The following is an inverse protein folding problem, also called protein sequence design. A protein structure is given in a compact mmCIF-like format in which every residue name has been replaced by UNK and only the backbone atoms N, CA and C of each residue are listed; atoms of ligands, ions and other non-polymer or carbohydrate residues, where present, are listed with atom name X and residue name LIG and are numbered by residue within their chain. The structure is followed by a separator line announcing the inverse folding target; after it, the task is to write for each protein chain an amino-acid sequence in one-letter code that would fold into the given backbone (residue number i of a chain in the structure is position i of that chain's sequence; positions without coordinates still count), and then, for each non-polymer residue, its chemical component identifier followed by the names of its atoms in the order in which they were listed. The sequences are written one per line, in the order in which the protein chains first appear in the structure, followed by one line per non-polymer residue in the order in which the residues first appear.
data_IF_394495382873
#
_entry.id   IF_394495382873
#
_cell.length_a   1.000
_cell.length_b   1.000
_cell.length_c   1.000
_cell.angle_alpha   90.00
_cell.angle_beta   90.00
_cell.angle_gamma   90.00
#
_symmetry.space_group_name_H-M   'P 1'
#
loop_
_entity.id
_entity.type
_entity.pdbx_description
1 polymer ?
#
# COMPACT_ATOMS: atom_id res chain seq x y z
N UNK A 1 10.03 18.29 -22.27
CA UNK A 1 9.15 19.18 -21.78
C UNK A 1 10.00 19.87 -20.63
N UNK A 2 9.80 21.32 -20.06
CA UNK A 2 9.98 21.81 -18.82
C UNK A 2 9.14 21.46 -17.34
N UNK A 3 9.68 20.85 -16.05
CA UNK A 3 9.01 20.43 -15.15
C UNK A 3 8.03 22.43 -15.11
N UNK A 4 6.88 22.22 -14.73
CA UNK A 4 6.41 23.55 -14.27
C UNK A 4 6.61 23.61 -12.90
N UNK A 5 6.39 24.75 -12.42
CA UNK A 5 6.81 25.25 -10.82
C UNK A 5 5.17 24.31 -9.76
N UNK A 6 4.34 24.44 -10.52
CA UNK A 6 3.30 23.93 -9.52
C UNK A 6 2.72 22.76 -10.82
N UNK A 7 2.66 21.37 -10.22
CA UNK A 7 1.90 20.59 -11.15
C UNK A 7 1.98 19.48 -9.93
N UNK A 8 0.40 18.77 -9.90
CA UNK A 8 -0.33 17.75 -8.54
C UNK A 8 -1.05 17.24 -9.53
N UNK A 9 -1.57 16.00 -9.17
CA UNK A 9 -2.67 15.21 -9.67
C UNK A 9 -2.94 14.51 -8.19
N UNK A 10 -4.69 14.70 -8.27
CA UNK A 10 -5.48 13.81 -7.22
C UNK A 10 -5.14 12.15 -7.36
N UNK A 11 -5.14 11.55 -6.72
CA UNK A 11 -5.18 10.15 -6.83
C UNK A 11 -6.53 9.48 -7.29
N UNK A 12 -6.24 8.41 -8.54
CA UNK A 12 -7.44 7.81 -8.77
C UNK A 12 -7.50 6.59 -8.52
N UNK A 13 -6.62 6.11 -7.32
CA UNK A 13 -7.33 4.55 -6.26
C UNK A 13 -7.18 5.41 -4.98
N UNK A 14 -8.30 5.39 -4.52
CA UNK A 14 -8.65 5.65 -3.23
C UNK A 14 -9.17 4.70 -2.41
N UNK A 15 -8.80 3.59 -1.51
CA UNK A 15 -8.70 2.84 -0.47
C UNK A 15 -9.06 3.24 0.94
N UNK A 16 -10.31 2.98 1.55
CA UNK A 16 -10.33 3.48 3.09
C UNK A 16 -9.43 2.94 4.05
N UNK A 17 -9.80 2.83 5.35
CA UNK A 17 -9.03 1.79 6.68
C UNK A 17 -9.93 0.49 6.36
N UNK A 18 -9.13 -0.39 7.30
CA UNK A 18 -9.39 -1.92 6.95
C UNK A 18 -9.96 -1.74 8.65
N UNK A 19 -11.07 -2.75 8.78
CA UNK A 19 -11.66 -2.61 9.90
C UNK A 19 -11.80 -4.15 10.22
N UNK A 20 -11.50 -4.54 11.56
CA UNK A 20 -11.12 -5.82 12.03
C UNK A 20 -12.47 -6.14 12.77
N UNK A 21 -12.85 -7.56 12.66
CA UNK A 21 -13.96 -8.01 13.60
C UNK A 21 -13.31 -9.44 13.69
N UNK A 22 -14.16 -10.25 15.16
CA UNK A 22 -14.03 -11.37 15.35
C UNK A 22 -15.39 -11.96 14.55
N UNK A 23 -15.27 -13.02 14.00
CA UNK A 23 -16.72 -13.74 14.37
C UNK A 23 -16.50 -15.10 14.95
N UNK A 24 -17.80 -15.11 15.93
CA UNK A 24 -18.14 -15.89 17.03
C UNK A 24 -18.30 -17.54 16.48
N UNK A 25 -18.61 -19.10 16.73
CA UNK A 25 -18.93 -20.17 16.41
C UNK A 25 -20.37 -20.45 15.96
N UNK A 26 -21.05 -18.86 16.72
CA UNK A 26 -22.64 -19.23 16.62
C UNK A 26 -22.47 -17.71 15.12
N UNK A 27 -22.16 -17.39 14.50
CA UNK A 27 -22.13 -16.65 13.53
C UNK A 27 -22.12 -14.90 14.30
N UNK A 28 -21.95 -14.62 15.50
CA UNK A 28 -22.31 -12.90 16.48
C UNK A 28 -20.59 -12.75 15.73
N UNK A 29 -20.74 -11.47 15.22
CA UNK A 29 -19.57 -10.71 15.10
C UNK A 29 -19.62 -9.52 15.90
N UNK A 30 -18.03 -9.13 16.22
CA UNK A 30 -17.44 -8.06 17.14
C UNK A 30 -16.36 -7.14 16.48
N UNK A 31 -16.49 -6.11 17.22
CA UNK A 31 -15.36 -5.19 16.59
C UNK A 31 -14.23 -6.02 17.65
N UNK A 32 -12.82 -6.11 16.54
CA UNK A 32 -11.33 -6.58 17.45
C UNK A 32 -10.86 -5.85 18.22
N UNK A 33 -10.59 -6.19 19.38
CA UNK A 33 -10.03 -5.11 20.67
C UNK A 33 -8.34 -5.37 20.65
N UNK A 34 -8.04 -4.74 21.10
CA UNK A 34 -6.29 -5.08 21.57
C UNK A 34 -6.34 -3.95 23.24
N UNK A 35 -5.26 -4.72 23.77
CA UNK A 35 -4.71 -4.82 25.55
C UNK A 35 -3.32 -4.22 24.94
N UNK A 36 -2.66 -3.09 26.09
CA UNK A 36 -1.64 -2.78 26.56
C UNK A 36 -1.11 -3.42 27.44
N UNK A 37 0.25 -3.77 27.18
CA UNK A 37 0.62 -4.89 28.16
C UNK A 37 2.17 -4.31 28.67
N UNK A 38 2.68 -4.56 29.43
CA UNK A 38 4.21 -4.36 29.88
C UNK A 38 4.80 -5.81 29.94
N UNK A 39 5.83 -5.83 28.90
CA UNK A 39 6.50 -6.77 29.05
C UNK A 39 7.62 -6.19 29.48
N UNK A 40 8.99 -7.25 30.03
CA UNK A 40 10.33 -7.31 30.57
C UNK A 40 11.29 -7.91 29.59
N UNK A 41 11.85 -6.53 28.85
CA UNK A 41 12.80 -7.59 27.79
C UNK A 41 14.23 -7.97 28.51
N UNK A 42 15.14 -7.66 27.73
CA UNK A 42 16.61 -8.03 28.36
C UNK A 42 17.12 -6.80 27.50
N UNK A 43 18.64 -6.13 27.86
CA UNK A 43 19.35 -4.84 27.46
C UNK A 43 20.25 -5.55 26.12
N UNK A 44 19.42 -5.75 25.14
CA UNK A 44 19.48 -6.01 23.68
C UNK A 44 20.47 -5.11 22.98
N UNK A 45 20.34 -3.64 23.28
CA UNK A 45 20.70 -2.79 22.47
C UNK A 45 21.94 -2.52 22.02
N UNK A 46 22.70 -2.97 21.05
CA UNK A 46 24.70 -2.50 21.34
C UNK A 46 25.11 -0.96 22.09
N UNK A 47 24.08 0.14 21.66
CA UNK A 47 24.45 1.40 22.02
C UNK A 47 24.35 1.73 23.97
N UNK A 48 23.84 -0.05 24.44
CA UNK A 48 24.15 -0.10 26.00
C UNK A 48 24.94 -0.16 26.22
N UNK A 49 26.07 -0.84 25.36
CA UNK A 49 27.29 -1.73 25.52
C UNK A 49 28.46 -0.73 24.67
N UNK A 50 28.15 -0.49 23.87
CA UNK A 50 29.01 0.15 22.95
C UNK A 50 29.07 1.47 22.72
N UNK A 51 29.81 2.44 22.55
CA UNK A 51 29.89 3.29 22.25
C UNK A 51 29.66 3.84 20.92
N UNK A 52 29.97 5.69 20.02
CA UNK A 52 29.86 5.57 18.25
C UNK A 52 31.58 5.19 18.02
N UNK A 53 32.33 4.78 18.35
CA UNK A 53 33.45 4.91 18.49
C UNK A 53 33.53 2.69 18.40
N UNK A 54 32.49 2.40 18.55
CA UNK A 54 32.48 0.75 18.97
C UNK A 54 33.35 0.45 20.32
N UNK A 55 33.81 1.10 20.59
CA UNK A 55 34.39 0.94 22.17
C UNK A 55 33.54 0.46 23.76
N UNK A 56 33.86 -0.39 23.89
CA UNK A 56 32.97 -0.64 25.62
C UNK A 56 32.59 0.46 26.32
N UNK A 57 31.34 0.60 27.05
CA UNK A 57 31.25 1.61 28.00
C UNK A 57 31.82 1.53 29.32
N UNK A 58 32.25 1.72 30.09
CA UNK A 58 33.07 1.59 31.41
C UNK A 58 31.53 1.24 32.18
N UNK A 59 30.38 1.89 31.99
CA UNK A 59 29.17 1.59 33.02
C UNK A 59 28.65 -0.12 31.67
N UNK A 60 29.11 -0.81 31.27
CA UNK A 60 28.01 -1.66 30.62
C UNK A 60 29.10 -2.51 31.48
N UNK A 61 28.88 -2.63 32.74
CA UNK A 61 29.31 -3.89 33.64
C UNK A 61 27.88 -4.85 33.52
N UNK A 62 28.30 -6.47 33.63
CA UNK A 62 27.87 -7.58 33.12
C UNK A 62 26.89 -7.27 34.47
N UNK A 63 26.79 -7.21 35.55
CA UNK A 63 25.59 -6.72 36.22
C UNK A 63 24.69 -5.64 35.54
N UNK A 64 24.73 -4.71 34.83
CA UNK A 64 24.02 -3.42 34.23
C UNK A 64 23.28 -4.03 32.99
N UNK A 65 23.78 -5.01 32.72
CA UNK A 65 23.25 -4.85 30.95
C UNK A 65 22.13 -6.49 31.41
N UNK A 66 22.27 -7.12 32.64
CA UNK A 66 21.19 -8.57 33.14
C UNK A 66 20.44 -8.15 33.86
N UNK A 67 20.22 -6.30 33.62
CA UNK A 67 18.94 -5.59 34.49
C UNK A 67 17.92 -6.03 33.21
N UNK A 68 16.53 -6.46 33.84
CA UNK A 68 15.55 -6.10 32.87
C UNK A 68 14.91 -5.07 32.23
N UNK A 69 14.63 -5.03 31.26
CA UNK A 69 14.67 -3.14 30.37
C UNK A 69 12.82 -3.77 30.23
N UNK A 70 12.04 -2.84 31.22
CA UNK A 70 10.18 -2.86 30.73
C UNK A 70 10.29 -2.12 29.59
N UNK A 71 9.17 -2.92 28.87
CA UNK A 71 8.62 -1.95 27.97
C UNK A 71 7.28 -1.98 27.77
N UNK A 72 6.28 -1.07 27.64
CA UNK A 72 4.95 -1.10 27.39
C UNK A 72 4.39 -1.01 25.85
N UNK A 73 3.93 -2.16 25.14
CA UNK A 73 3.36 -2.09 24.19
C UNK A 73 2.04 -2.77 24.14
N UNK A 74 1.48 -1.97 22.95
CA UNK A 74 -0.16 -2.66 22.29
C UNK A 74 -0.12 -4.06 21.72
N UNK A 75 -1.10 -4.57 22.28
CA UNK A 75 -1.16 -6.18 21.90
C UNK A 75 -2.42 -6.18 21.42
N UNK A 76 -2.59 -6.89 19.97
CA UNK A 76 -3.88 -7.68 19.96
C UNK A 76 -3.41 -8.84 19.18
N UNK A 77 -4.99 -9.64 19.32
CA UNK A 77 -4.76 -11.35 19.46
C UNK A 77 -5.92 -11.93 18.51
N UNK A 78 -6.35 -12.79 18.20
CA UNK A 78 -7.11 -13.64 17.74
C UNK A 78 -8.03 -13.69 19.21
N UNK A 79 -8.92 -13.83 19.83
CA UNK A 79 -9.41 -14.54 21.03
C UNK A 79 -9.95 -15.60 20.87
N UNK A 80 -9.53 -16.61 22.31
CA UNK A 80 -9.94 -17.93 22.46
C UNK A 80 -11.08 -18.41 21.63
N UNK A 81 -11.22 -19.75 20.98
CA UNK A 81 -12.91 -19.48 21.11
C UNK A 81 -13.37 -19.34 19.57
N UNK A 82 -13.08 -17.92 18.97
CA UNK A 82 -13.05 -17.51 17.88
C UNK A 82 -12.95 -18.24 16.86
N UNK A 83 -13.87 -18.41 15.65
CA UNK A 83 -13.66 -18.30 14.42
C UNK A 83 -12.79 -18.17 13.65
N UNK A 84 -12.84 -17.15 13.19
CA UNK A 84 -12.14 -16.46 12.18
C UNK A 84 -11.95 -14.59 12.50
N UNK A 85 -10.64 -13.88 11.99
CA UNK A 85 -10.91 -12.68 11.27
C UNK A 85 -11.52 -12.57 10.03
N UNK A 86 -12.93 -11.23 10.22
CA UNK A 86 -12.64 -10.49 9.00
C UNK A 86 -12.48 -9.22 9.00
N UNK A 87 -12.10 -8.61 8.05
CA UNK A 87 -11.53 -7.52 7.67
C UNK A 87 -12.04 -7.03 6.36
N UNK A 88 -12.66 -5.88 6.33
CA UNK A 88 -13.32 -4.82 5.65
C UNK A 88 -12.59 -3.64 5.50
N UNK A 89 -12.69 -3.09 3.93
CA UNK A 89 -12.22 -1.92 3.85
C UNK A 89 -13.16 -1.62 2.30
N UNK A 90 -13.06 -0.60 1.42
CA UNK A 90 -13.50 0.04 0.86
C UNK A 90 -12.65 0.61 -0.09
N UNK A 91 -12.56 0.29 -1.65
CA UNK A 91 -11.71 1.02 -2.79
C UNK A 91 -12.17 1.70 -3.94
N UNK A 92 -12.05 2.60 -4.09
CA UNK A 92 -12.62 3.65 -5.30
C UNK A 92 -11.35 3.64 -6.85
N UNK A 93 -11.94 3.95 -7.65
CA UNK A 93 -10.89 3.98 -8.81
C UNK A 93 -11.90 4.62 -9.91
N UNK A 94 -11.04 6.42 -9.70
CA UNK A 94 -11.54 7.26 -10.50
C UNK A 94 -10.58 7.64 -11.68
N UNK A 95 -10.93 8.24 -12.56
CA UNK A 95 -10.59 9.08 -13.58
C UNK A 95 -9.63 10.15 -14.06
N UNK A 96 -8.99 10.64 -12.61
CA UNK A 96 -8.37 11.77 -11.95
C UNK A 96 -6.76 12.01 -12.79
N UNK A 97 -6.08 10.52 -13.23
CA UNK A 97 -5.27 10.79 -14.09
C UNK A 97 -5.49 11.42 -15.39
N UNK A 98 -6.52 11.74 -15.68
CA UNK A 98 -6.61 11.49 -17.04
C UNK A 98 -6.42 13.41 -17.32
N UNK A 99 -6.17 14.40 -16.30
CA UNK A 99 -5.76 15.60 -16.45
C UNK A 99 -5.11 15.91 -14.86
N UNK A 100 -4.00 17.27 -15.15
CA UNK A 100 -3.80 17.36 -13.67
C UNK A 100 -4.85 18.23 -13.00
N UNK A 101 -4.54 17.48 -11.60
CA UNK A 101 -5.47 18.49 -10.70
C UNK A 101 -5.03 20.21 -10.82
N UNK A 102 -3.58 20.22 -10.66
CA UNK A 102 -3.30 22.28 -10.47
C UNK A 102 -1.69 21.55 -11.57
N UNK A 103 -1.78 22.68 -12.67
CA UNK A 103 -0.71 22.89 -13.62
C UNK A 103 -1.11 24.93 -13.99
N UNK A 104 0.49 24.83 -13.78
CA UNK A 104 0.65 26.83 -13.79
C UNK A 104 1.33 26.87 -15.29
N UNK A 105 1.30 25.87 -15.99
CA UNK A 105 1.43 25.67 -17.22
C UNK A 105 0.41 25.28 -18.39
N UNK A 106 -0.07 25.77 -19.41
CA UNK A 106 -1.39 25.24 -20.24
C UNK A 106 -0.32 24.58 -21.24
N UNK A 107 0.78 24.20 -21.85
CA UNK A 107 1.31 23.45 -22.72
C UNK A 107 1.93 22.53 -22.24
N UNK A 108 2.56 22.42 -20.76
CA UNK A 108 2.46 21.00 -20.01
C UNK A 108 1.32 20.28 -19.63
N UNK A 109 -0.15 21.00 -19.20
CA UNK A 109 -1.30 20.17 -19.61
C UNK A 109 -1.75 19.73 -20.99
N UNK A 110 -1.65 20.10 -21.75
CA UNK A 110 -2.01 19.72 -23.10
C UNK A 110 -1.10 18.89 -23.41
N UNK A 111 0.27 18.71 -23.49
CA UNK A 111 1.70 17.64 -23.48
C UNK A 111 0.55 16.20 -22.42
N UNK A 112 0.26 16.45 -21.25
CA UNK A 112 0.18 15.76 -20.35
C UNK A 112 -1.51 14.50 -20.26
N UNK A 113 -2.26 15.57 -20.79
CA UNK A 113 -3.51 14.72 -21.32
C UNK A 113 -3.79 14.02 -22.66
N UNK A 114 -2.76 14.90 -23.55
CA UNK A 114 -2.31 14.18 -25.15
C UNK A 114 -1.50 12.63 -24.96
N UNK A 115 -0.34 12.79 -24.31
CA UNK A 115 0.04 11.61 -23.32
C UNK A 115 -0.80 10.31 -22.75
N UNK A 116 -1.76 11.25 -21.93
CA UNK A 116 -2.52 9.75 -21.41
C UNK A 116 -3.10 9.44 -22.51
N UNK A 117 -4.30 10.13 -23.14
CA UNK A 117 -4.95 9.80 -24.19
C UNK A 117 -4.31 9.03 -25.67
N UNK A 118 -2.78 9.12 -25.62
CA UNK A 118 -1.81 8.28 -26.72
C UNK A 118 -1.95 6.71 -25.99
N UNK A 119 -1.70 6.68 -24.66
CA UNK A 119 -1.03 5.80 -23.93
C UNK A 119 -3.21 4.81 -23.72
N UNK A 120 -3.41 5.58 -23.52
CA UNK A 120 -4.97 4.56 -23.10
C UNK A 120 -5.05 4.01 -24.83
N UNK A 121 -4.94 4.53 -25.89
CA UNK A 121 -5.15 4.09 -27.24
C UNK A 121 -4.16 3.12 -28.42
N UNK A 122 -3.33 3.16 -27.47
CA UNK A 122 -2.05 2.30 -28.05
C UNK A 122 -1.79 1.45 -27.19
N UNK A 123 -1.75 1.81 -26.15
CA UNK A 123 -0.90 0.32 -24.97
C UNK A 123 -2.05 0.21 -24.43
N UNK A 124 -3.26 0.71 -23.73
CA UNK A 124 -4.31 0.54 -23.09
C UNK A 124 -4.27 0.23 -21.74
N UNK A 125 -5.19 -0.18 -20.39
CA UNK A 125 -5.38 -0.22 -19.24
C UNK A 125 -5.06 -1.12 -18.92
N UNK A 126 -5.03 -2.54 -19.71
CA UNK A 126 -5.39 -3.78 -19.32
C UNK A 126 -3.91 -4.08 -18.31
N UNK A 127 -2.19 -3.84 -17.87
CA UNK A 127 -1.65 -4.29 -17.81
C UNK A 127 -1.56 -3.45 -16.00
N UNK A 128 -1.86 -2.24 -16.27
CA UNK A 128 -1.72 -1.78 -14.78
C UNK A 128 -3.12 -1.97 -13.47
N UNK A 129 -4.27 -2.09 -14.33
CA UNK A 129 -5.77 -2.40 -13.69
C UNK A 129 -5.02 -4.19 -13.18
N UNK A 130 -5.25 -5.04 -14.19
CA UNK A 130 -4.64 -6.07 -13.52
C UNK A 130 -3.34 -6.32 -12.72
N UNK A 131 -2.18 -5.26 -12.68
CA UNK A 131 -1.75 -5.73 -11.49
C UNK A 131 -2.25 -5.13 -10.03
N UNK A 132 -3.18 -3.76 -9.95
CA UNK A 132 -3.64 -3.23 -8.87
C UNK A 132 -4.76 -4.66 -8.18
N UNK A 133 -5.51 -5.05 -9.49
CA UNK A 133 -6.89 -5.88 -9.07
C UNK A 133 -5.87 -7.11 -8.26
N UNK A 134 -5.08 -7.95 -8.93
CA UNK A 134 -4.48 -8.57 -8.63
C UNK A 134 -4.01 -8.91 -6.85
N UNK A 135 -3.59 -7.38 -6.60
CA UNK A 135 -3.08 -6.94 -5.38
C UNK A 135 -4.35 -7.06 -4.32
N UNK A 136 -5.13 -6.60 -4.73
CA UNK A 136 -6.60 -6.51 -4.13
C UNK A 136 -6.51 -7.64 -3.76
N UNK A 137 -7.26 -8.76 -4.78
CA UNK A 137 -7.54 -10.35 -4.84
C UNK A 137 -6.99 -11.40 -3.81
N UNK A 138 -5.23 -10.89 -4.47
CA UNK A 138 -4.38 -11.86 -3.48
C UNK A 138 -4.66 -11.54 -1.89
N UNK A 139 -4.93 -10.30 -1.48
CA UNK A 139 -5.17 -9.71 0.21
C UNK A 139 -4.10 -8.90 0.51
N UNK A 140 -2.68 -8.94 -0.29
CA UNK A 140 -1.62 -8.00 -0.16
C UNK A 140 -1.77 -7.35 0.97
N UNK A 141 -3.40 -6.51 0.84
CA UNK A 141 -3.65 -4.96 1.94
C UNK A 141 -3.55 -5.67 3.21
N UNK A 142 -3.64 -6.91 3.11
CA UNK A 142 -3.27 -7.48 4.67
C UNK A 142 -1.96 -7.82 5.26
N UNK A 143 -0.87 -7.30 4.52
CA UNK A 143 0.25 -7.28 5.11
C UNK A 143 1.03 -9.33 5.54
N UNK A 144 0.92 -8.60 6.97
CA UNK A 144 1.49 -9.86 7.55
C UNK A 144 0.85 -10.65 7.90
N UNK A 145 -0.26 -10.48 7.98
CA UNK A 145 -1.41 -11.36 8.75
C UNK A 145 -1.98 -12.73 8.01
N UNK A 146 -1.82 -12.43 6.48
CA UNK A 146 -1.45 -13.46 5.65
C UNK A 146 -0.76 -15.27 5.80
N UNK A 147 0.84 -14.66 6.16
CA UNK A 147 2.07 -14.88 6.62
C UNK A 147 1.78 -16.38 7.05
N UNK A 148 0.94 -16.71 8.09
CA UNK A 148 0.89 -17.71 9.15
C UNK A 148 -0.52 -18.21 9.24
N UNK A 149 -1.60 -17.53 8.44
CA UNK A 149 -2.93 -18.19 8.48
C UNK A 149 -2.42 -19.48 7.94
N UNK A 150 -4.11 -20.01 8.22
CA UNK A 150 -4.13 -21.61 7.31
C UNK A 150 -4.77 -21.35 6.49
N UNK A 151 -5.94 -20.77 5.82
CA UNK A 151 -6.76 -20.50 4.80
C UNK A 151 -6.90 -18.52 4.79
N UNK A 152 -7.16 -17.95 3.85
CA UNK A 152 -8.25 -16.99 3.68
C UNK A 152 -8.41 -16.76 2.26
N UNK A 153 -9.81 -16.56 2.68
CA UNK A 153 -10.58 -15.82 1.28
C UNK A 153 -11.18 -14.24 1.05
N UNK A 154 -10.84 -14.06 -0.25
CA UNK A 154 -11.44 -12.42 -0.58
C UNK A 154 -12.64 -12.10 -1.30
N UNK A 155 -13.32 -11.57 -1.27
CA UNK A 155 -14.63 -11.45 -1.53
C UNK A 155 -14.78 -10.22 -1.72
N UNK A 156 -15.30 -9.50 -3.29
CA UNK A 156 -15.54 -8.56 -3.48
C UNK A 156 -16.90 -7.94 -3.76
N UNK A 157 -16.92 -7.08 -3.86
CA UNK A 157 -18.93 -6.41 -4.20
C UNK A 157 -18.06 -5.48 -4.77
N UNK A 158 -17.88 -5.42 -6.14
CA UNK A 158 -18.03 -4.47 -7.32
C UNK A 158 -19.80 -3.13 -7.49
N UNK A 159 -18.70 -2.15 -7.54
CA UNK A 159 -19.91 -1.04 -8.01
C UNK A 159 -19.60 -0.54 -9.38
N UNK A 160 -20.61 -0.23 -10.11
CA UNK A 160 -21.75 -0.99 -10.65
C UNK A 160 -21.75 -2.27 -11.04
N UNK A 161 -22.66 -3.21 -10.10
CA UNK A 161 -22.86 -4.31 -10.47
C UNK A 161 -24.30 -4.79 -10.13
N UNK A 162 -24.56 -5.98 -10.95
CA UNK A 162 -25.68 -6.53 -10.62
C UNK A 162 -25.50 -8.34 -10.83
N UNK A 163 -24.48 -8.71 -10.42
CA UNK A 163 -24.43 -10.10 -9.99
C UNK A 163 -24.29 -10.24 -8.33
N UNK A 164 -23.97 -11.47 -7.83
CA UNK A 164 -23.64 -11.80 -6.58
C UNK A 164 -22.15 -11.23 -6.65
N UNK A 165 -21.48 -11.03 -5.34
CA UNK A 165 -20.27 -10.76 -5.06
C UNK A 165 -19.31 -12.03 -5.38
N UNK A 166 -17.84 -11.48 -6.13
CA UNK A 166 -16.88 -12.03 -6.55
C UNK A 166 -16.21 -12.60 -5.35
N UNK A 167 -16.10 -14.29 -5.22
CA UNK A 167 -15.25 -14.89 -4.08
C UNK A 167 -14.11 -15.62 -4.69
N UNK A 168 -12.68 -15.64 -4.28
CA UNK A 168 -11.51 -15.76 -4.04
C UNK A 168 -11.46 -16.64 -2.91
N UNK A 169 -11.62 -18.20 -3.38
CA UNK A 169 -11.57 -18.70 -2.34
C UNK A 169 -10.00 -19.62 -1.86
N UNK A 170 -9.68 -19.88 -0.76
CA UNK A 170 -8.45 -20.30 -0.47
C UNK A 170 -7.18 -19.62 -1.77
N UNK A 171 -6.98 -18.95 -1.09
CA UNK A 171 -5.97 -17.40 -1.70
C UNK A 171 -4.46 -18.63 -1.62
N UNK A 172 -4.64 -18.94 -0.20
CA UNK A 172 -2.95 -19.56 -0.52
C UNK A 172 -3.22 -21.43 -0.83
N UNK A 173 -4.03 -21.83 -1.01
CA UNK A 173 -3.99 -22.93 -2.10
C UNK A 173 -3.89 -22.79 -3.46
N UNK A 174 -5.02 -22.14 -3.63
CA UNK A 174 -5.70 -21.82 -5.61
C UNK A 174 -4.96 -20.86 -6.02
N UNK A 175 -4.34 -19.73 -5.52
CA UNK A 175 -4.00 -18.55 -6.60
C UNK A 175 -2.44 -18.29 -5.97
N UNK A 176 -1.45 -18.66 -5.78
CA UNK A 176 -0.49 -19.01 -5.71
C UNK A 176 0.58 -18.13 -7.22
N UNK A 177 -0.01 -18.05 -8.21
CA UNK A 177 0.54 -17.10 -9.29
C UNK A 177 -0.78 -16.37 -9.76
N UNK A 178 0.06 -15.16 -10.87
CA UNK A 178 -1.32 -14.15 -11.32
C UNK A 178 -2.10 -14.71 -11.99
N UNK A 179 -2.16 -15.72 -12.66
CA UNK A 179 -2.30 -15.89 -13.87
C UNK A 179 -3.26 -17.14 -13.17
N UNK A 180 -3.64 -17.35 -11.53
CA UNK A 180 -4.74 -18.64 -11.28
C UNK A 180 -5.67 -17.32 -11.16
N UNK A 181 -5.55 -15.96 -10.61
CA UNK A 181 -6.85 -14.90 -10.95
C UNK A 181 -7.63 -14.32 -12.42
N UNK A 182 -6.80 -14.35 -13.40
CA UNK A 182 -6.66 -14.15 -14.64
C UNK A 182 -8.15 -15.09 -14.89
N UNK A 183 -7.64 -16.74 -14.61
CA UNK A 183 -8.47 -17.66 -14.67
C UNK A 183 -9.98 -17.86 -14.46
N UNK A 184 -9.97 -16.56 -13.44
CA UNK A 184 -11.34 -16.92 -12.55
C UNK A 184 -12.37 -16.53 -13.54
N UNK A 185 -13.65 -16.72 -13.53
CA UNK A 185 -14.63 -16.73 -14.43
C UNK A 185 -15.46 -15.55 -14.23
N UNK A 186 -14.87 -14.54 -12.92
CA UNK A 186 -15.55 -13.40 -12.91
C UNK A 186 -14.24 -12.31 -13.12
N UNK A 187 -12.92 -12.90 -13.49
CA UNK A 187 -11.80 -11.66 -13.72
C UNK A 187 -12.00 -10.88 -14.40
N UNK A 188 -12.24 -10.73 -15.83
CA UNK A 188 -12.54 -10.44 -17.11
C UNK A 188 -13.73 -9.45 -16.96
N UNK A 189 -14.59 -9.42 -16.27
CA UNK A 189 -15.43 -8.31 -15.97
C UNK A 189 -15.71 -7.03 -14.49
N UNK A 190 -14.58 -7.75 -13.20
CA UNK A 190 -14.74 -6.95 -12.69
C UNK A 190 -13.03 -6.17 -13.29
N UNK A 191 -12.04 -6.19 -13.69
CA UNK A 191 -11.30 -5.59 -15.10
C UNK A 191 -11.61 -5.03 -15.86
N UNK A 192 -12.78 -5.13 -16.46
CA UNK A 192 -13.15 -3.94 -17.17
C UNK A 192 -13.84 -3.18 -17.02
N UNK A 193 -14.77 -2.90 -15.66
CA UNK A 193 -14.84 -2.36 -14.24
C UNK A 193 -13.78 -0.85 -14.30
N UNK A 194 -12.68 -1.54 -13.78
CA UNK A 194 -11.45 -0.47 -13.47
C UNK A 194 -11.09 0.34 -15.07
N UNK A 195 -10.98 -0.29 -15.75
CA UNK A 195 -10.40 0.00 -17.45
C UNK A 195 -11.43 1.49 -17.65
N UNK A 196 -12.65 1.17 -17.69
CA UNK A 196 -13.99 1.61 -17.76
C UNK A 196 -13.78 3.02 -16.91
N UNK A 197 -13.84 2.68 -15.55
CA UNK A 197 -13.38 4.01 -14.71
C UNK A 197 -12.21 4.97 -15.24
N UNK A 198 -10.93 3.96 -15.29
CA UNK A 198 -9.89 4.97 -16.39
C UNK A 198 -10.03 5.72 -17.51
N UNK A 199 -11.30 5.07 -18.07
CA UNK A 199 -11.37 5.17 -19.64
C UNK A 199 -12.30 6.62 -19.89
N UNK A 200 -13.73 6.42 -18.87
CA UNK A 200 -14.22 7.74 -18.58
C UNK A 200 -14.51 8.87 -18.59
N UNK A 201 -14.54 10.07 -18.36
CA UNK A 201 -14.35 11.25 -17.96
C UNK A 201 -14.67 11.91 -16.72
N UNK A 202 -15.79 11.07 -16.05
CA UNK A 202 -16.74 10.84 -14.80
C UNK A 202 -16.55 9.14 -14.33
N UNK A 203 -15.54 8.57 -14.94
CA UNK A 203 -15.62 6.96 -14.40
C UNK A 203 -15.50 6.86 -12.90
N UNK A 204 -15.81 6.00 -12.76
CA UNK A 204 -15.97 5.24 -11.27
C UNK A 204 -16.07 4.05 -11.33
N UNK A 205 -15.55 3.00 -10.57
CA UNK A 205 -15.72 1.85 -9.85
C UNK A 205 -15.38 1.65 -8.14
N UNK A 206 -16.38 1.48 -7.55
CA UNK A 206 -16.27 0.51 -6.38
C UNK A 206 -16.35 -0.35 -5.99
N UNK A 207 -15.06 -0.51 -4.89
CA UNK A 207 -15.26 -2.43 -4.50
C UNK A 207 -15.12 -2.59 -2.87
N UNK A 208 -16.40 -2.79 -2.48
CA UNK A 208 -16.09 -3.31 -1.08
C UNK A 208 -15.74 -4.50 -0.93
N UNK A 209 -14.49 -4.69 0.04
CA UNK A 209 -13.86 -5.65 0.08
C UNK A 209 -13.89 -6.35 1.40
N UNK A 210 -14.06 -7.50 1.43
CA UNK A 210 -14.20 -8.38 2.74
C UNK A 210 -12.75 -9.75 2.72
N UNK A 211 -12.10 -9.44 3.56
CA UNK A 211 -11.17 -11.00 3.71
C UNK A 211 -11.55 -11.60 4.94
N UNK A 212 -11.58 -13.05 4.51
CA UNK A 212 -11.93 -13.51 5.75
C UNK A 212 -10.64 -14.57 5.99
N UNK A 213 -10.65 -14.64 7.67
CA UNK A 213 -9.00 -15.36 8.07
C UNK A 213 -9.21 -15.68 8.90
N UNK A 214 -9.03 -17.50 8.58
CA UNK A 214 -8.78 -18.48 9.74
C UNK A 214 -7.06 -18.76 10.05
N UNK A 215 -7.13 -18.35 11.20
CA UNK A 215 -5.79 -18.59 12.25
C UNK A 215 -5.65 -19.61 12.99
N UNK A 216 -4.38 -20.14 13.79
CA UNK A 216 -4.11 -20.28 14.65
C UNK A 216 -4.62 -20.09 16.17
N UNK A 217 -5.20 -21.15 16.75
CA UNK A 217 -5.20 -20.61 18.20
C UNK A 217 -4.80 -19.17 19.09
N UNK A 218 -5.32 -18.41 19.29
CA UNK A 218 -4.57 -16.86 19.94
C UNK A 218 -3.32 -16.62 19.20
N UNK A 219 -3.49 -16.56 17.70
CA UNK A 219 -2.45 -15.84 16.94
C UNK A 219 -2.63 -14.36 16.73
N UNK A 220 -1.20 -13.96 16.99
CA UNK A 220 -1.04 -12.40 17.27
C UNK A 220 -2.40 -11.51 15.67
N UNK A 221 -2.25 -10.28 16.24
CA UNK A 221 -2.90 -9.68 14.80
C UNK A 221 -1.63 -8.50 14.85
N UNK A 222 -1.32 -8.08 13.57
CA UNK A 222 -0.51 -7.20 12.87
C UNK A 222 -1.38 -5.77 12.51
N UNK A 223 -1.60 -4.72 13.27
CA UNK A 223 -2.55 -3.91 12.45
C UNK A 223 -1.39 -2.35 12.19
N UNK A 224 -1.78 -1.47 11.80
CA UNK A 224 -1.24 -0.54 11.23
C UNK A 224 -0.31 0.39 12.64
N UNK A 225 0.96 0.62 13.03
CA UNK A 225 1.17 1.30 14.63
C UNK A 225 1.19 3.02 13.83
N UNK A 226 0.92 3.51 14.72
CA UNK A 226 0.95 5.12 14.77
C UNK A 226 2.13 5.90 15.21
N UNK A 227 2.77 6.38 13.68
CA UNK A 227 4.08 7.29 14.01
C UNK A 227 3.84 8.39 15.13
N UNK A 228 4.24 8.32 16.80
CA UNK A 228 4.29 9.42 17.28
C UNK A 228 5.67 9.73 17.47
N UNK A 229 5.66 10.93 17.45
CA UNK A 229 6.92 11.85 17.83
C UNK A 229 6.69 11.74 20.09
N UNK A 230 7.69 12.26 20.00
CA UNK A 230 8.25 12.44 21.50
C UNK A 230 7.85 13.80 21.75
N UNK A 231 6.62 14.13 22.32
CA UNK A 231 6.55 15.60 23.05
C UNK A 231 7.78 16.25 23.88
N UNK A 232 8.70 16.64 23.93
CA UNK A 232 9.43 17.24 25.08
C UNK A 232 9.17 16.97 26.34
N UNK A 233 9.94 16.31 27.30
CA UNK A 233 9.67 15.84 28.37
C UNK A 233 9.68 17.09 29.60
N UNK A 234 9.11 18.18 29.38
CA UNK A 234 8.85 19.17 30.18
C UNK A 234 7.37 19.36 30.52
N UNK A 235 6.31 18.78 29.78
CA UNK A 235 5.20 18.92 29.99
C UNK A 235 4.07 17.50 30.25
N UNK A 236 5.23 16.67 30.38
CA UNK A 236 4.33 15.31 31.42
C UNK A 236 4.35 15.47 32.69
N UNK A 237 2.45 14.51 32.88
CA UNK A 237 1.95 14.54 34.08
C UNK A 237 2.30 13.12 34.40
N UNK A 238 2.57 12.81 35.65
CA UNK A 238 2.82 11.60 36.31
C UNK A 238 1.76 10.88 36.02
N UNK A 239 2.48 9.92 34.79
CA UNK A 239 1.80 8.62 34.53
C UNK A 239 1.55 8.01 33.42
N UNK A 240 2.09 9.04 32.17
CA UNK A 240 2.11 8.62 31.01
C UNK A 240 3.56 8.32 30.46
N UNK A 241 3.79 6.93 30.48
CA UNK A 241 4.78 5.81 30.34
C UNK A 241 5.17 5.92 28.93
N UNK A 242 5.88 6.26 28.43
CA UNK A 242 6.00 6.31 26.94
C UNK A 242 5.90 4.82 26.43
N UNK A 243 4.80 4.46 25.00
CA UNK A 243 4.31 3.23 24.74
C UNK A 243 5.93 3.04 23.23
N UNK A 244 5.74 1.54 23.57
CA UNK A 244 7.01 1.70 22.54
C UNK A 244 6.84 0.85 21.32
N UNK A 245 5.42 0.60 21.14
CA UNK A 245 4.46 0.69 20.25
C UNK A 245 2.84 1.03 20.70
N UNK A 246 2.53 1.45 19.44
CA UNK A 246 0.85 2.05 19.58
C UNK A 246 0.15 1.54 18.52
N UNK A 247 -0.81 1.09 18.55
CA UNK A 247 -1.88 1.19 17.18
C UNK A 247 -2.14 1.99 16.96
N UNK A 248 -2.51 2.25 15.33
CA UNK A 248 -3.68 3.07 14.47
C UNK A 248 -4.93 2.40 15.16
N UNK A 249 -6.08 2.94 15.57
CA UNK A 249 -7.37 2.55 16.31
C UNK A 249 -8.59 3.47 15.56
N UNK A 250 -9.68 2.87 15.11
CA UNK A 250 -10.77 3.89 15.22
C UNK A 250 -12.00 3.34 16.25
N UNK A 251 -13.17 4.20 16.15
CA UNK A 251 -14.08 3.65 16.87
C UNK A 251 -15.27 2.77 15.88
N UNK A 252 -15.12 1.98 16.67
CA UNK A 252 -16.54 0.72 15.76
C UNK A 252 -17.34 0.25 17.11
N UNK A 253 -18.64 0.73 17.04
CA UNK A 253 -19.60 1.05 17.86
C UNK A 253 -19.29 1.76 19.41
N UNK A 254 -18.69 1.16 20.19
CA UNK A 254 -18.71 1.00 21.31
C UNK A 254 -17.01 0.40 22.05
N UNK A 255 -16.69 0.21 20.88
CA UNK A 255 -14.97 -0.78 20.76
C UNK A 255 -14.23 0.22 20.12
N UNK A 256 -12.80 0.11 20.70
CA UNK A 256 -11.80 0.79 19.80
C UNK A 256 -11.09 -0.52 19.63
N UNK A 257 -11.32 -0.30 18.06
CA UNK A 257 -10.64 -1.23 17.12
C UNK A 257 -9.34 -0.79 16.47
N UNK A 258 -8.73 -2.01 16.33
CA UNK A 258 -7.02 -1.49 15.56
C UNK A 258 -7.56 -1.39 13.94
N UNK A 259 -7.10 -0.84 13.08
CA UNK A 259 -7.07 -0.59 11.56
C UNK A 259 -5.47 -0.98 10.97
N UNK A 260 -6.22 -1.29 9.71
CA UNK A 260 -5.29 -1.00 8.60
C UNK A 260 -5.16 0.21 7.97
N UNK A 261 -4.38 1.18 8.54
CA UNK A 261 -4.28 2.53 7.84
C UNK A 261 -4.77 2.48 6.64
N UNK A 262 -5.21 3.39 5.66
CA UNK A 262 -5.61 3.67 4.05
C UNK A 262 -3.99 3.56 3.56
N UNK A 263 -3.35 4.65 3.93
CA UNK A 263 -2.49 4.61 3.23
C UNK A 263 -0.72 3.81 3.07
N UNK A 264 -1.15 2.60 4.21
CA UNK A 264 -0.59 1.65 4.06
C UNK A 264 -1.45 0.33 3.18
N UNK A 265 -2.63 0.21 2.70
CA UNK A 265 -3.72 -0.24 1.68
C UNK A 265 -2.90 0.57 1.06
N UNK A 266 -3.60 1.50 0.54
CA UNK A 266 -2.71 1.91 -0.86
C UNK A 266 -1.19 1.87 -0.81
N UNK A 267 -0.25 1.74 -0.52
CA UNK A 267 0.95 0.96 -0.44
C UNK A 267 0.88 -0.05 -1.13
N UNK A 268 0.40 -1.23 -0.51
CA UNK A 268 0.18 -2.70 -1.23
C UNK A 268 -0.54 -2.90 -2.24
N UNK A 269 -1.87 -2.47 -2.69
CA UNK A 269 -1.99 -1.99 -4.18
C UNK A 269 -1.26 -1.37 -4.81
N UNK A 270 -0.54 -0.24 -4.58
CA UNK A 270 0.32 0.39 -5.83
C UNK A 270 1.99 -0.66 -5.68
N UNK A 271 1.92 -1.77 -4.90
CA UNK A 271 2.77 -2.43 -5.41
C UNK A 271 3.31 -3.13 -6.66
N UNK A 272 3.80 -2.44 -7.88
CA UNK A 272 3.60 -3.10 -8.74
C UNK A 272 4.94 -2.60 -9.79
N UNK A 273 5.64 -1.97 -9.56
CA UNK A 273 6.88 -1.63 -10.16
C UNK A 273 7.96 -2.61 -10.04
N UNK A 274 7.97 -3.79 -10.69
CA UNK A 274 8.83 -4.57 -11.32
C UNK A 274 9.28 -4.10 -12.72
N UNK A 275 9.97 -2.96 -13.11
CA UNK A 275 10.30 -2.25 -14.07
C UNK A 275 11.29 -1.44 -14.22
N UNK A 276 11.82 -1.38 -12.70
CA UNK A 276 13.43 -1.07 -12.43
C UNK A 276 14.37 -2.08 -12.94
N UNK A 277 15.40 -1.16 -12.79
CA UNK A 277 16.71 -2.12 -13.42
C UNK A 277 17.29 -3.22 -12.69
N UNK A 278 17.21 -4.43 -13.01
CA UNK A 278 17.85 -5.76 -12.87
C UNK A 278 16.48 -5.66 -11.38
N UNK A 279 14.95 -5.80 -11.75
CA UNK A 279 14.58 -5.56 -10.89
C UNK A 279 14.20 -7.02 -9.93
N UNK A 280 14.14 -7.70 -8.95
CA UNK A 280 13.77 -8.94 -8.53
C UNK A 280 12.58 -9.34 -7.42
N UNK A 281 11.72 -7.87 -7.01
CA UNK A 281 10.39 -8.06 -6.20
C UNK A 281 10.11 -6.46 -7.04
N UNK A 282 8.77 -6.62 -7.36
CA UNK A 282 7.91 -5.92 -7.61
C UNK A 282 7.98 -4.49 -6.43
N UNK A 283 8.39 -3.18 -6.69
CA UNK A 283 8.41 -1.87 -5.50
C UNK A 283 7.23 -1.22 -5.43
N UNK A 284 6.67 -0.81 -4.34
CA UNK A 284 5.77 0.74 -4.35
C UNK A 284 5.94 1.35 -5.33
N UNK A 285 5.16 1.84 -6.14
CA UNK A 285 5.33 3.13 -7.18
C UNK A 285 5.37 4.12 -6.59
N UNK A 286 6.94 4.91 -6.92
CA UNK A 286 7.50 6.29 -5.49
C UNK A 286 8.06 6.58 -6.87
N UNK A 287 8.57 8.23 -6.25
CA UNK A 287 9.28 8.56 -7.77
C UNK A 287 10.70 8.34 -8.30
N UNK A 288 11.49 7.65 -6.61
CA UNK A 288 12.70 7.64 -7.16
C UNK A 288 13.41 5.89 -7.02
N UNK A 289 11.95 4.94 -6.58
CA UNK A 289 12.20 3.61 -6.47
C UNK A 289 12.73 2.97 -5.39
N UNK A 290 12.29 4.34 -3.94
CA UNK A 290 12.89 3.64 -2.84
C UNK A 290 12.38 2.26 -2.24
N UNK A 291 13.19 1.41 -1.96
CA UNK A 291 13.52 0.52 -1.27
C UNK A 291 13.32 0.25 0.37
N UNK A 292 12.00 0.27 1.23
CA UNK A 292 12.50 0.10 2.98
C UNK A 292 12.77 -1.13 3.49
N UNK A 293 13.42 -2.04 2.61
CA UNK A 293 13.93 -3.29 3.71
C UNK A 293 15.73 -2.93 3.29
N UNK A 294 16.20 -2.87 2.13
CA UNK A 294 17.51 -2.65 1.33
C UNK A 294 18.17 -0.90 1.73
N UNK A 295 17.19 -0.26 2.17
CA UNK A 295 17.23 0.89 2.16
C UNK A 295 18.28 1.86 0.84
N UNK A 296 17.54 1.74 0.15
CA UNK A 296 18.17 2.05 -1.27
C UNK A 296 17.14 2.35 -1.82
N UNK A 297 17.85 3.24 -3.23
CA UNK A 297 16.97 3.32 -4.02
C UNK A 297 16.94 2.55 -5.84
N UNK A 298 16.30 2.53 -6.16
CA UNK A 298 16.97 1.84 -7.06
C UNK A 298 16.45 2.20 -8.71
N UNK A 299 15.39 3.50 -8.92
CA UNK A 299 15.36 4.63 -9.68
C UNK A 299 16.05 5.60 -9.25
N UNK A 300 17.35 5.78 -8.54
CA UNK A 300 17.94 7.23 -8.12
C UNK A 300 18.48 7.52 -9.45
N UNK A 301 18.20 9.23 -9.92
CA UNK A 301 18.34 10.31 -10.16
C UNK A 301 19.22 9.91 -11.89
N UNK A 302 20.89 9.57 -10.85
CA UNK A 302 21.70 8.97 -11.90
C UNK A 302 21.62 8.15 -13.08
N UNK A 303 20.36 7.36 -12.47
CA UNK A 303 19.94 6.19 -13.62
C UNK A 303 19.55 6.72 -14.61
N UNK A 304 18.81 7.95 -14.55
CA UNK A 304 17.96 8.52 -15.84
C UNK A 304 16.44 7.83 -15.56
N UNK A 305 16.49 6.90 -14.90
CA UNK A 305 14.91 6.20 -14.70
C UNK A 305 14.15 6.79 -13.34
N UNK A 306 14.34 8.02 -13.04
CA UNK A 306 13.43 8.55 -12.03
C UNK A 306 12.42 8.88 -12.96
N UNK A 307 11.39 9.37 -11.85
CA UNK A 307 10.10 9.90 -12.40
C UNK A 307 10.18 11.22 -13.15
N UNK A 308 10.75 12.05 -12.56
CA UNK A 308 10.97 13.47 -12.87
C UNK A 308 11.90 13.34 -14.52
N UNK A 309 12.90 12.51 -14.66
CA UNK A 309 13.78 12.75 -15.97
C UNK A 309 12.83 11.83 -17.00
N UNK A 310 12.10 10.70 -16.48
CA UNK A 310 11.16 10.25 -17.38
C UNK A 310 10.18 11.19 -17.83
N UNK A 311 9.25 11.87 -17.00
CA UNK A 311 8.70 13.19 -17.17
C UNK A 311 8.33 14.10 -17.94
N UNK A 312 10.03 14.60 -18.08
CA UNK A 312 10.67 15.13 -18.77
C UNK A 312 10.29 15.00 -20.63
N UNK A 313 11.06 13.87 -20.64
CA UNK A 313 10.82 12.71 -21.88
C UNK A 313 9.49 12.56 -22.61
N UNK A 314 8.40 13.19 -22.14
CA UNK A 314 6.89 13.46 -22.24
C UNK A 314 6.74 13.53 -23.84
N UNK A 315 7.02 14.02 -24.47
CA UNK A 315 6.77 15.15 -25.86
C UNK A 315 7.77 13.87 -26.40
N UNK A 316 8.60 13.83 -26.47
CA UNK A 316 9.34 11.86 -27.06
C UNK A 316 8.41 10.97 -26.81
N UNK A 317 7.81 10.88 -25.67
CA UNK A 317 6.90 9.69 -25.80
C UNK A 317 5.99 9.75 -26.52
N UNK A 318 5.07 10.90 -26.59
CA UNK A 318 3.60 11.45 -27.51
C UNK A 318 4.56 11.19 -29.07
N UNK A 319 5.71 11.18 -29.58
CA UNK A 319 6.11 11.22 -30.83
C UNK A 319 6.34 9.64 -31.36
N UNK A 320 6.66 8.71 -30.22
CA UNK A 320 6.77 7.81 -30.46
C UNK A 320 5.70 7.21 -30.09
N UNK A 321 4.66 7.11 -28.95
CA UNK A 321 3.09 6.77 -29.23
C UNK A 321 1.87 7.31 -30.49
N UNK A 322 2.80 8.03 -31.38
CA UNK A 322 2.30 8.40 -32.57
C UNK A 322 2.42 7.78 -33.78
N UNK A 323 3.48 7.28 -33.91
CA UNK A 323 4.22 6.87 -34.77
C UNK A 323 3.99 5.35 -35.13
N UNK A 324 3.72 4.37 -35.97
CA UNK A 324 3.32 3.73 -36.69
C UNK A 324 4.36 2.51 -35.99
N UNK A 325 4.08 1.35 -35.71
CA UNK A 325 5.09 0.49 -35.44
C UNK A 325 4.77 -0.51 -33.75
N UNK A 326 5.74 -1.02 -33.52
CA UNK A 326 5.66 -1.87 -32.19
C UNK A 326 6.83 -1.16 -31.52
N UNK A 327 6.07 -0.57 -29.99
CA UNK A 327 6.88 0.03 -29.39
C UNK A 327 8.15 -1.02 -28.31
N UNK A 328 9.15 -0.66 -28.20
CA UNK A 328 9.83 -1.49 -27.37
C UNK A 328 9.76 -1.49 -26.02
N UNK A 329 9.96 -2.47 -25.37
CA UNK A 329 10.08 -3.26 -24.14
C UNK A 329 10.14 -2.07 -23.29
N UNK A 330 11.31 -1.56 -23.37
CA UNK A 330 12.17 -0.47 -22.37
C UNK A 330 11.08 0.97 -22.26
N UNK A 331 10.40 1.16 -23.57
CA UNK A 331 9.61 2.36 -23.42
C UNK A 331 7.87 2.26 -23.20
N UNK A 332 7.48 1.37 -23.30
CA UNK A 332 6.51 0.22 -22.54
C UNK A 332 6.26 0.35 -21.13
N UNK A 333 7.50 -0.27 -20.69
CA UNK A 333 7.97 -0.50 -19.17
C UNK A 333 7.62 1.25 -18.24
N UNK A 334 8.49 2.01 -19.06
CA UNK A 334 9.02 3.68 -18.59
C UNK A 334 7.28 4.56 -19.02
N UNK A 335 6.51 4.10 -19.63
CA UNK A 335 5.05 4.34 -19.98
C UNK A 335 4.24 3.85 -18.89
N UNK A 336 4.32 2.84 -18.52
CA UNK A 336 3.30 2.17 -17.23
C UNK A 336 4.07 2.76 -15.96
N UNK A 337 5.01 2.82 -15.67
CA UNK A 337 6.04 3.21 -14.41
C UNK A 337 5.58 5.34 -14.44
N UNK A 338 5.12 5.50 -15.65
CA UNK A 338 5.03 7.14 -15.60
C UNK A 338 3.60 7.35 -15.07
N UNK A 339 2.75 6.51 -15.92
CA UNK A 339 1.44 6.43 -15.51
C UNK A 339 0.68 5.55 -14.07
N UNK A 340 1.35 4.88 -13.81
CA UNK A 340 1.36 4.26 -12.47
C UNK A 340 1.62 5.50 -11.27
N UNK A 341 2.54 6.68 -11.54
CA UNK A 341 2.58 7.64 -10.62
C UNK A 341 1.77 8.29 -10.96
N UNK A 342 1.18 8.74 -11.98
CA UNK A 342 -0.18 9.54 -12.23
C UNK A 342 -1.34 8.93 -12.00
N UNK A 343 -1.19 7.58 -11.65
CA UNK A 343 -2.69 7.37 -10.95
C UNK A 343 -2.77 7.18 -9.23
N UNK A 344 -1.08 6.91 -8.50
CA UNK A 344 -0.77 6.95 -7.58
C UNK A 344 -1.10 8.95 -7.32
N UNK A 345 -1.07 9.77 -8.05
CA UNK A 345 -1.25 11.19 -7.72
C UNK A 345 0.21 11.89 -6.72
N UNK A 346 -0.02 12.93 -6.35
CA UNK A 346 0.29 13.92 -5.44
C UNK A 346 1.43 15.00 -6.39
N UNK A 347 2.31 15.20 -5.81
CA UNK A 347 2.55 16.98 -5.68
C UNK A 347 4.15 16.54 -7.35
N UNK A 348 4.44 16.58 -8.25
CA UNK A 348 5.08 16.64 -9.10
C UNK A 348 6.36 18.16 -9.77
N UNK A 349 6.50 19.04 -8.75
CA UNK A 349 6.69 20.04 -8.75
C UNK A 349 8.49 20.04 -8.55
N UNK A 350 9.28 20.68 -9.59
CA UNK A 350 10.90 20.88 -9.04
C UNK A 350 11.29 21.44 -8.05
N UNK A 351 10.58 22.83 -8.07
CA UNK A 351 10.55 23.78 -6.95
C UNK A 351 9.87 23.63 -5.76
N UNK A 352 9.94 23.47 -4.48
CA UNK A 352 9.09 23.44 -3.29
C UNK A 352 9.48 24.34 -2.39
N UNK A 353 8.88 25.25 -1.49
CA UNK A 353 8.97 25.88 -0.60
C UNK A 353 9.41 24.93 0.41
#
# INVERSE_FOLDING_TARGET
MELPTNLAYERSINPSDVCFFVVWPDGTKEPLTYTSRTVLGQMETASLAYDSTGSIKDNATAETLAHGNPHTVDFCNLPFAASHIECFFSVSFSSELRKPYKCNSNAVKDTLIKLIKLYEKRIGWQELVTRYLANICNGSWLWKNTKKAYRYDVELTPWPWSKEAVLFEDIRANYAEKSAFEAHQQWSAIRQLVVDAFSQSNGLAIFEVKATLVLPTNSEIYPSQAFTEKENKITKKVGNKDKARTFQNTQIENAHSPIIGLYKVGAAIATIDDWYPNALEPLRVSRFGAHKGDVTCYRHPSTEKDLFTILQNAEQYIERLSAPGKLSQELTSDLHYLVANLIKGGMFQHKGD
#
